data_IF_195768083507
#
_entry.id   IF_195768083507
#
_cell.length_a   1.000
_cell.length_b   1.000
_cell.length_c   1.000
_cell.angle_alpha   90.00
_cell.angle_beta   90.00
_cell.angle_gamma   90.00
#
_symmetry.space_group_name_H-M   'P 1'
#
loop_
_entity.id
_entity.type
_entity.pdbx_description
1 polymer ?
#
# COMPACT_ATOMS: atom_id res chain seq x y z
N UNK A 1 -2.17 -7.62 -11.51
CA UNK A 1 -1.86 -5.98 -11.42
C UNK A 1 -0.65 -6.35 -10.42
N UNK A 2 -0.01 -5.35 -11.09
CA UNK A 2 1.76 -5.58 -10.84
C UNK A 2 2.00 -3.84 -9.65
N UNK A 3 3.10 -4.19 -8.79
CA UNK A 3 2.83 -3.04 -7.99
C UNK A 3 4.02 -2.67 -7.67
N UNK A 4 4.41 -0.99 -7.64
CA UNK A 4 5.97 -0.72 -6.94
C UNK A 4 5.91 0.65 -5.95
N UNK A 5 6.84 -0.10 -4.78
CA UNK A 5 6.34 0.65 -3.70
C UNK A 5 7.73 1.98 -4.21
N UNK A 6 7.62 2.91 -3.84
CA UNK A 6 8.88 4.55 -4.30
C UNK A 6 9.35 4.73 -2.71
N UNK A 7 9.05 4.25 -1.73
CA UNK A 7 9.68 4.69 -0.13
C UNK A 7 10.53 3.76 0.21
N UNK A 8 10.79 2.71 -0.59
CA UNK A 8 11.83 1.48 0.68
C UNK A 8 13.01 1.78 1.49
N UNK A 9 13.57 2.52 1.22
CA UNK A 9 14.73 3.35 1.97
C UNK A 9 14.11 3.89 3.01
N UNK A 10 13.31 5.01 2.88
CA UNK A 10 12.53 5.78 3.71
C UNK A 10 12.15 5.40 5.08
N UNK A 11 11.10 4.00 4.33
CA UNK A 11 10.12 3.19 5.22
C UNK A 11 10.83 2.08 6.42
N UNK A 12 12.59 1.48 5.93
CA UNK A 12 13.01 0.83 6.51
C UNK A 12 13.57 1.74 7.30
N UNK A 13 14.08 2.58 7.22
CA UNK A 13 14.53 3.43 8.34
C UNK A 13 13.40 4.44 9.15
N UNK A 14 12.15 4.38 9.10
CA UNK A 14 11.16 4.83 10.16
C UNK A 14 10.79 4.24 10.80
N UNK A 15 10.98 2.79 10.45
CA UNK A 15 9.44 1.68 11.19
C UNK A 15 10.27 0.14 10.96
N UNK A 16 11.69 -0.10 10.66
CA UNK A 16 12.17 -1.05 10.60
C UNK A 16 11.51 -1.85 9.23
N UNK A 17 13.05 -2.96 9.30
CA UNK A 17 12.94 -3.90 8.10
C UNK A 17 11.56 -5.02 8.16
N UNK A 18 11.32 -5.08 9.60
CA UNK A 18 10.06 -6.07 9.42
C UNK A 18 8.81 -5.60 9.14
N UNK A 19 8.80 -4.16 9.54
CA UNK A 19 7.63 -3.55 8.96
C UNK A 19 7.36 -3.23 7.26
N UNK A 20 8.29 -2.97 6.83
CA UNK A 20 8.46 -2.76 5.84
C UNK A 20 8.02 -4.48 4.56
N UNK A 21 8.38 -5.36 5.56
CA UNK A 21 8.28 -6.66 5.29
C UNK A 21 6.49 -7.13 5.43
N UNK A 22 6.36 -6.73 6.15
CA UNK A 22 4.46 -7.06 6.19
C UNK A 22 3.84 -6.11 5.25
N UNK A 23 4.19 -4.52 4.96
CA UNK A 23 3.66 -4.09 3.83
C UNK A 23 4.16 -4.68 2.90
N UNK A 24 5.16 -5.35 2.18
CA UNK A 24 5.14 -5.76 0.93
C UNK A 24 4.61 -7.30 1.30
N UNK A 25 4.08 -8.01 1.85
CA UNK A 25 3.35 -9.52 1.77
C UNK A 25 2.17 -9.06 2.13
N UNK A 26 1.38 -7.96 2.55
CA UNK A 26 0.07 -7.43 2.54
C UNK A 26 -0.29 -6.80 1.22
N UNK A 27 0.63 -6.18 0.40
CA UNK A 27 0.56 -5.63 -1.15
C UNK A 27 0.35 -7.05 -2.09
N UNK A 28 1.66 -7.69 -1.82
CA UNK A 28 1.73 -9.15 -2.91
C UNK A 28 0.16 -9.69 -2.89
N UNK A 29 -0.35 -9.75 -1.31
CA UNK A 29 -1.25 -10.78 -1.08
C UNK A 29 -2.80 -10.24 -1.58
N UNK A 30 -3.08 -8.49 -1.81
CA UNK A 30 -4.18 -7.58 -2.17
C UNK A 30 -3.86 -7.93 -3.79
N UNK A 31 -2.98 -7.51 -4.33
CA UNK A 31 -2.55 -7.43 -5.85
C UNK A 31 -3.02 -8.60 -6.07
N UNK A 32 -2.70 -10.03 -5.72
CA UNK A 32 -3.01 -11.31 -6.12
C UNK A 32 -4.65 -11.98 -6.07
N UNK A 33 -5.22 -11.58 -5.45
CA UNK A 33 -6.61 -11.73 -4.64
C UNK A 33 -7.32 -11.03 -5.71
N UNK A 34 -7.30 -9.69 -5.98
CA UNK A 34 -7.95 -8.84 -6.54
C UNK A 34 -7.89 -8.53 -7.96
N UNK A 35 -8.67 -8.66 -8.67
CA UNK A 35 -8.96 -8.37 -10.06
C UNK A 35 -8.80 -6.86 -10.60
N UNK A 36 -9.95 -5.86 -9.30
CA UNK A 36 -10.27 -4.46 -9.73
C UNK A 36 -9.22 -3.76 -8.39
N UNK A 37 -8.41 -3.12 -8.08
CA UNK A 37 -7.85 -1.85 -7.43
C UNK A 37 -8.95 -1.17 -7.20
N UNK A 38 -10.01 -1.00 -5.61
CA UNK A 38 -10.77 0.10 -5.32
C UNK A 38 -9.55 1.40 -4.55
N UNK A 39 -9.68 2.51 -5.57
CA UNK A 39 -9.24 3.37 -4.75
C UNK A 39 -9.72 5.10 -5.19
N UNK A 40 -10.14 5.55 -4.09
CA UNK A 40 -10.80 6.35 -3.88
C UNK A 40 -9.80 7.81 -3.19
N UNK A 41 -10.44 9.12 -3.22
CA UNK A 41 -9.99 10.13 -3.15
C UNK A 41 -10.06 10.95 -2.00
N UNK A 42 -9.09 11.34 -1.28
CA UNK A 42 -8.91 12.19 0.10
C UNK A 42 -9.49 13.73 -0.02
N UNK A 43 -10.47 14.49 0.51
CA UNK A 43 -10.19 15.63 0.64
C UNK A 43 -9.08 16.66 0.79
N UNK A 44 -8.16 17.53 -0.13
CA UNK A 44 -6.59 17.62 0.35
C UNK A 44 -5.59 16.83 -0.14
N UNK A 45 -6.09 15.57 -0.52
CA UNK A 45 -4.96 14.65 -0.99
C UNK A 45 -4.91 14.91 -2.71
N UNK A 46 -3.73 15.23 -3.16
CA UNK A 46 -3.57 15.04 -5.09
C UNK A 46 -3.57 13.57 -5.24
N UNK A 47 -3.21 13.08 -4.62
CA UNK A 47 -3.38 11.51 -5.28
C UNK A 47 -4.48 10.44 -4.50
N UNK A 48 -5.02 9.73 -5.50
CA UNK A 48 -5.47 8.40 -5.28
C UNK A 48 -5.14 7.53 -3.95
N UNK A 49 -6.06 7.40 -3.04
CA UNK A 49 -5.75 6.41 -1.60
C UNK A 49 -5.89 5.29 -2.28
N UNK A 50 -5.48 3.77 -1.83
CA UNK A 50 -5.71 2.71 -1.48
C UNK A 50 -5.87 2.15 -0.12
N UNK A 51 -6.97 1.55 0.19
CA UNK A 51 -6.83 0.58 1.31
C UNK A 51 -6.07 -0.81 1.21
N UNK A 52 -5.32 -0.79 1.98
CA UNK A 52 -4.57 -2.70 1.76
C UNK A 52 -4.52 -3.33 3.28
N UNK A 53 -5.48 -4.06 3.33
CA UNK A 53 -5.66 -5.37 4.26
C UNK A 53 -4.23 -5.40 4.93
N UNK A 54 -4.38 -5.63 6.19
CA UNK A 54 -3.04 -5.81 6.70
C UNK A 54 -2.84 -7.53 7.24
N UNK A 55 -1.61 -8.22 6.42
CA UNK A 55 -1.52 -9.96 6.75
C UNK A 55 -1.41 -10.31 7.87
N UNK A 56 -1.18 -9.22 9.29
CA UNK A 56 -1.18 -9.81 10.29
C UNK A 56 -2.37 -10.36 10.98
N UNK A 57 -2.55 -12.03 11.55
CA UNK A 57 -3.30 -12.62 12.41
C UNK A 57 -3.83 -11.49 13.19
N UNK A 58 -5.32 -11.08 13.67
CA UNK A 58 -5.61 -10.70 14.69
C UNK A 58 -5.80 -9.02 15.08
N UNK A 59 -5.43 -8.67 14.04
CA UNK A 59 -5.40 -7.15 13.51
C UNK A 59 -6.66 -6.66 12.22
N UNK A 60 -7.12 -5.97 12.51
CA UNK A 60 -8.18 -5.03 11.80
C UNK A 60 -7.88 -3.86 10.79
N UNK A 61 -6.48 -3.92 11.34
CA UNK A 61 -5.88 -2.71 10.53
C UNK A 61 -5.26 -3.08 9.18
N UNK A 62 -5.66 -1.16 8.33
CA UNK A 62 -5.48 -1.58 6.91
C UNK A 62 -4.10 0.00 6.60
N UNK A 63 -3.23 -0.66 5.88
CA UNK A 63 -2.23 0.49 5.18
C UNK A 63 -2.94 1.09 4.04
N UNK A 64 -2.43 2.34 4.59
CA UNK A 64 -3.21 3.44 3.43
C UNK A 64 -2.02 3.54 2.42
N UNK A 65 -2.42 3.27 1.49
CA UNK A 65 -1.28 3.64 -0.22
C UNK A 65 -1.48 4.79 -1.08
N UNK A 66 -1.07 6.00 -1.22
CA UNK A 66 -1.20 6.73 -2.03
C UNK A 66 -0.92 6.45 -3.45
N UNK A 67 -1.00 6.61 -5.02
CA UNK A 67 -1.51 6.19 -5.75
C UNK A 67 -0.85 7.15 -6.88
N UNK A 68 0.60 7.24 -6.37
CA UNK A 68 1.66 8.26 -7.21
C UNK A 68 1.34 8.26 -9.11
N UNK A 69 1.09 6.78 -9.80
CA UNK A 69 0.83 6.46 -11.17
C UNK A 69 0.68 5.32 -11.19
N UNK A 70 0.14 5.59 -12.63
CA UNK A 70 -0.47 3.99 -12.98
C UNK A 70 0.46 3.89 -14.34
N UNK A 71 0.66 3.17 -14.90
CA UNK A 71 1.45 2.68 -15.75
C UNK A 71 1.38 1.31 -16.43
N UNK A 72 0.30 1.02 -17.24
CA UNK A 72 0.70 -0.44 -17.95
C UNK A 72 -0.43 -1.19 -16.94
N UNK A 73 -0.59 -2.38 -16.47
CA UNK A 73 -0.33 -2.67 -15.22
C UNK A 73 0.55 -2.94 -14.03
N UNK A 74 1.32 -1.80 -13.88
CA UNK A 74 1.89 -1.66 -12.96
C UNK A 74 1.63 -0.13 -11.72
N UNK A 75 1.08 -0.13 -10.92
CA UNK A 75 0.58 0.82 -9.99
C UNK A 75 1.75 1.34 -9.02
N UNK A 76 2.21 2.71 -9.04
CA UNK A 76 3.85 3.59 -8.55
C UNK A 76 2.45 4.00 -6.87
N UNK A 77 2.99 3.21 -6.07
CA UNK A 77 2.57 3.30 -4.46
C UNK A 77 3.53 3.92 -3.74
N UNK A 78 3.21 4.86 -2.55
CA UNK A 78 3.95 5.38 -1.55
C UNK A 78 3.04 5.02 -0.45
N UNK A 79 3.79 4.83 0.56
CA UNK A 79 3.18 4.61 2.16
C UNK A 79 2.49 5.92 2.42
N UNK A 80 1.15 6.10 2.84
CA UNK A 80 0.64 7.35 3.26
C UNK A 80 -0.02 7.25 5.21
N UNK A 81 -0.09 5.93 5.12
CA UNK A 81 -0.82 5.84 6.65
C UNK A 81 -1.53 4.56 6.90
N UNK A 82 -1.29 4.27 8.26
CA UNK A 82 -1.92 2.94 8.58
C UNK A 82 -3.05 3.29 9.68
N UNK A 83 -4.09 2.44 9.64
CA UNK A 83 -5.45 2.93 10.64
C UNK A 83 -6.04 1.35 10.76
N UNK A 84 -6.77 1.37 11.99
CA UNK A 84 -7.14 0.23 12.25
C UNK A 84 -7.87 -0.05 13.93
#
# INVERSE_FOLDING_TARGET
MRFALRNKTKLIKAFDESYYNLLMESLKQHFKNSEEIQTYSIEGEKYQIIDVPNVQPNTDSCFQFAVIRVKYDVLTLAYYSCFG
#
